data_IF_591998661880
#
_entry.id   IF_591998661880
#
_cell.length_a   1.000
_cell.length_b   1.000
_cell.length_c   1.000
_cell.angle_alpha   90.00
_cell.angle_beta   90.00
_cell.angle_gamma   90.00
#
_symmetry.space_group_name_H-M   'P 1'
#
loop_
_entity.id
_entity.type
_entity.pdbx_description
1 polymer ?
#
# COMPACT_ATOMS: atom_id res chain seq x y z
N UNK A 1 11.06 30.29 10.00
CA UNK A 1 12.17 29.98 9.89
C UNK A 1 13.62 29.41 10.71
N UNK A 2 12.95 29.71 12.11
CA UNK A 2 14.32 29.50 12.76
C UNK A 2 14.35 28.54 14.15
N UNK A 3 13.07 27.51 13.77
CA UNK A 3 12.64 26.20 14.31
C UNK A 3 13.00 24.87 13.94
N UNK A 4 13.29 25.33 12.76
CA UNK A 4 14.07 23.51 11.52
C UNK A 4 15.14 23.49 12.10
N UNK A 5 16.24 24.40 12.60
CA UNK A 5 18.05 24.11 12.26
C UNK A 5 17.80 23.45 13.86
N UNK A 6 17.28 23.46 14.84
CA UNK A 6 17.68 23.32 16.36
C UNK A 6 17.77 22.07 16.13
N UNK A 7 16.83 20.78 15.39
CA UNK A 7 16.59 19.56 15.59
C UNK A 7 17.76 18.80 14.83
N UNK A 8 19.01 19.42 13.95
CA UNK A 8 20.02 18.73 13.18
C UNK A 8 21.01 18.58 14.18
N UNK A 9 21.16 19.17 15.19
CA UNK A 9 22.30 19.47 15.77
C UNK A 9 22.87 18.31 17.25
N UNK A 10 21.50 17.71 17.42
CA UNK A 10 21.65 16.37 18.36
C UNK A 10 21.71 14.91 18.25
N UNK A 11 22.59 14.89 16.84
CA UNK A 11 22.66 13.10 16.68
C UNK A 11 24.31 13.12 16.29
N UNK A 12 25.19 13.88 16.60
CA UNK A 12 26.45 13.80 16.69
C UNK A 12 27.27 13.80 17.74
N UNK A 13 26.85 12.57 18.42
CA UNK A 13 27.58 12.24 19.64
C UNK A 13 27.37 11.21 20.42
N UNK A 14 27.61 9.73 20.05
CA UNK A 14 28.32 8.93 20.53
C UNK A 14 29.22 7.74 19.52
N UNK A 15 30.44 7.97 19.13
CA UNK A 15 31.41 7.18 19.00
C UNK A 15 32.41 7.15 19.79
N UNK A 16 32.08 5.96 20.51
CA UNK A 16 33.43 5.68 21.88
C UNK A 16 33.45 4.38 21.39
N UNK A 17 34.31 4.10 20.80
CA UNK A 17 35.35 2.87 20.71
C UNK A 17 35.14 1.57 21.77
N UNK A 18 35.07 0.22 22.28
CA UNK A 18 35.64 -0.81 22.26
C UNK A 18 36.35 -1.54 21.75
N UNK A 19 37.71 -1.42 21.52
CA UNK A 19 38.55 -2.73 21.26
C UNK A 19 38.42 -4.14 22.01
N UNK A 20 38.05 -5.09 21.41
CA UNK A 20 38.12 -6.12 22.46
C UNK A 20 38.96 -7.03 21.83
N UNK A 21 40.09 -7.76 22.06
CA UNK A 21 41.33 -8.24 21.18
C UNK A 21 40.50 -9.98 21.05
N UNK A 22 40.66 -10.66 20.05
CA UNK A 22 40.84 -11.49 19.55
C UNK A 22 41.29 -12.61 20.40
N UNK A 23 40.87 -13.88 21.55
CA UNK A 23 41.79 -14.88 21.30
C UNK A 23 41.91 -15.75 20.44
N UNK A 24 42.55 -16.73 19.79
CA UNK A 24 42.18 -17.33 18.50
C UNK A 24 42.14 -18.45 19.88
N UNK A 25 41.38 -19.38 19.77
CA UNK A 25 41.57 -20.96 19.90
C UNK A 25 40.96 -21.90 18.71
N UNK A 26 41.75 -21.99 18.03
CA UNK A 26 41.09 -23.19 16.92
C UNK A 26 40.47 -24.49 18.07
N UNK A 27 38.85 -24.66 17.20
CA UNK A 27 38.28 -26.15 17.58
C UNK A 27 37.46 -26.23 16.40
N UNK A 28 37.94 -27.45 15.42
CA UNK A 28 37.29 -27.69 14.52
C UNK A 28 36.05 -28.65 14.56
N UNK A 29 34.65 -28.37 15.00
CA UNK A 29 33.23 -28.89 15.10
C UNK A 29 32.88 -28.22 14.16
N UNK A 30 31.70 -29.12 13.27
CA UNK A 30 31.08 -29.03 12.27
C UNK A 30 29.82 -28.63 13.11
N UNK A 31 29.27 -27.57 14.21
CA UNK A 31 28.24 -27.53 14.72
C UNK A 31 27.39 -26.31 13.73
N UNK A 32 26.48 -26.95 12.66
CA UNK A 32 25.81 -26.24 12.11
C UNK A 32 24.96 -25.72 13.25
N UNK A 33 25.26 -24.19 13.01
CA UNK A 33 24.43 -23.38 14.14
C UNK A 33 23.16 -22.88 13.34
N UNK A 34 22.51 -23.59 13.44
CA UNK A 34 20.64 -23.38 13.16
C UNK A 34 20.54 -22.00 14.46
N UNK A 35 20.74 -21.35 14.21
CA UNK A 35 19.77 -20.00 15.08
C UNK A 35 19.13 -19.82 14.10
N UNK A 36 17.90 -20.85 15.00
CA UNK A 36 16.58 -21.34 15.40
C UNK A 36 15.64 -19.34 16.01
N UNK A 37 16.15 -18.82 14.69
CA UNK A 37 15.39 -17.39 14.95
C UNK A 37 13.94 -17.39 15.64
N UNK A 38 14.01 -17.25 17.22
CA UNK A 38 13.02 -17.76 18.04
C UNK A 38 11.63 -16.05 18.20
N UNK A 39 11.84 -15.46 17.01
CA UNK A 39 10.71 -14.25 16.49
C UNK A 39 9.71 -15.55 16.27
N UNK A 40 8.71 -15.39 16.75
CA UNK A 40 7.26 -15.80 16.20
C UNK A 40 7.28 -15.24 14.90
N UNK A 41 6.55 -16.33 13.75
CA UNK A 41 6.05 -16.24 12.76
C UNK A 41 4.83 -14.89 12.82
N UNK A 42 4.60 -13.93 11.58
CA UNK A 42 3.80 -12.93 11.91
C UNK A 42 2.31 -14.31 11.18
N UNK A 43 1.88 -13.53 12.41
CA UNK A 43 0.05 -13.83 11.86
C UNK A 43 -0.41 -13.53 10.49
N UNK A 44 -1.42 -13.95 9.77
CA UNK A 44 -1.83 -13.59 8.63
C UNK A 44 -2.48 -12.62 8.45
N UNK A 45 -2.89 -11.79 9.67
CA UNK A 45 -3.18 -10.18 10.08
C UNK A 45 -2.32 -9.17 10.10
N UNK A 46 -0.91 -9.72 10.33
CA UNK A 46 0.22 -9.10 10.22
C UNK A 46 0.70 -8.85 9.46
N UNK A 47 0.52 -10.12 8.06
CA UNK A 47 1.06 -10.04 6.88
C UNK A 47 0.23 -9.05 6.03
N UNK A 48 -1.02 -9.55 6.71
CA UNK A 48 -2.43 -8.51 5.73
C UNK A 48 -2.41 -7.31 5.84
N UNK A 49 -1.91 -7.02 6.88
CA UNK A 49 -1.64 -5.46 7.58
C UNK A 49 -0.16 -4.82 6.59
N UNK A 50 1.00 -5.47 6.86
CA UNK A 50 1.71 -5.40 6.05
C UNK A 50 2.03 -4.82 4.95
N UNK A 51 1.20 -5.35 4.11
CA UNK A 51 1.19 -5.24 2.36
C UNK A 51 0.34 -3.88 2.08
N UNK A 52 -0.60 -2.88 2.82
CA UNK A 52 -1.15 -1.92 2.57
C UNK A 52 -0.43 -0.84 2.79
N UNK A 53 0.43 0.14 2.19
CA UNK A 53 1.21 1.74 2.04
C UNK A 53 -0.08 2.79 2.26
N UNK A 54 0.18 3.44 2.95
CA UNK A 54 -0.90 4.82 3.57
C UNK A 54 -0.45 5.51 2.06
N UNK A 55 -1.49 5.97 0.99
CA UNK A 55 -1.41 7.50 0.49
C UNK A 55 -1.49 8.40 0.87
N UNK A 56 -2.49 8.21 1.54
CA UNK A 56 -3.33 9.28 1.96
C UNK A 56 -4.36 9.07 3.19
N UNK A 57 -4.31 10.43 4.18
CA UNK A 57 -5.47 10.49 5.09
C UNK A 57 -6.20 11.68 5.42
N UNK A 58 -7.32 12.01 4.59
CA UNK A 58 -7.91 13.15 4.82
C UNK A 58 -9.22 13.04 6.06
N UNK A 59 -10.04 13.80 5.91
CA UNK A 59 -11.64 13.89 6.28
C UNK A 59 -12.55 13.02 5.83
N UNK A 60 -12.34 12.57 4.60
CA UNK A 60 -13.49 11.31 3.94
C UNK A 60 -13.07 10.15 4.52
N UNK A 61 -11.46 9.80 4.87
CA UNK A 61 -10.66 8.24 5.28
C UNK A 61 -9.63 8.16 4.95
N UNK A 62 -8.46 7.33 4.49
CA UNK A 62 -7.49 5.96 4.84
C UNK A 62 -7.51 5.63 3.36
N UNK A 63 -6.64 6.28 2.52
CA UNK A 63 -6.61 5.71 1.37
C UNK A 63 -5.07 4.75 1.75
N UNK A 64 -4.83 3.81 1.03
CA UNK A 64 -4.04 2.56 0.77
C UNK A 64 -4.16 1.78 -0.67
N UNK A 65 -2.39 1.31 -1.01
CA UNK A 65 -2.30 0.68 -1.78
C UNK A 65 -1.70 -0.53 -1.21
N UNK A 66 -2.20 -1.63 -1.79
CA UNK A 66 -1.10 -3.17 -1.70
C UNK A 66 0.03 -3.10 -2.43
N UNK A 67 1.03 -2.99 -1.90
CA UNK A 67 2.11 -2.97 -2.36
C UNK A 67 2.85 -4.12 -3.77
N UNK A 68 2.06 -5.35 -3.05
CA UNK A 68 1.97 -6.63 -3.67
C UNK A 68 1.64 -6.49 -5.18
N UNK A 69 0.80 -5.74 -5.38
CA UNK A 69 -0.18 -5.47 -6.18
C UNK A 69 0.05 -4.95 -7.75
N UNK A 70 1.18 -4.16 -7.35
CA UNK A 70 1.15 -3.19 -8.67
C UNK A 70 1.97 -3.93 -9.55
N UNK A 71 1.85 -4.01 -10.61
CA UNK A 71 2.17 -4.97 -12.07
C UNK A 71 1.57 -4.31 -13.18
N UNK A 72 2.91 -4.23 -14.45
CA UNK A 72 2.03 -4.22 -15.43
C UNK A 72 0.91 -4.48 -16.23
N UNK A 73 0.12 -3.87 -16.41
CA UNK A 73 -1.28 -4.53 -17.14
C UNK A 73 -0.99 -5.23 -18.18
N UNK A 74 -1.41 -6.90 -18.26
CA UNK A 74 -1.36 -7.60 -19.43
C UNK A 74 -2.20 -7.69 -20.53
N UNK A 75 -2.01 -7.74 -21.83
CA UNK A 75 -2.83 -7.46 -22.94
C UNK A 75 -2.25 -8.54 -24.01
N UNK A 76 -3.09 -9.40 -24.29
CA UNK A 76 -3.07 -10.88 -25.43
C UNK A 76 -1.81 -11.59 -25.04
N UNK A 77 -1.81 -11.57 -23.48
CA UNK A 77 -0.46 -12.01 -23.07
C UNK A 77 0.57 -11.71 -22.88
N UNK A 78 1.21 -10.43 -23.48
CA UNK A 78 2.33 -9.49 -23.12
C UNK A 78 1.91 -8.08 -22.06
N UNK A 79 3.16 -7.73 -21.86
CA UNK A 79 2.80 -7.05 -20.42
C UNK A 79 2.80 -5.61 -21.09
N UNK A 80 1.79 -4.78 -20.91
CA UNK A 80 2.03 -3.13 -21.39
C UNK A 80 2.67 -2.14 -20.20
N UNK A 81 4.11 -1.95 -20.74
CA UNK A 81 4.79 -0.71 -19.71
C UNK A 81 4.10 0.40 -19.39
N UNK A 82 3.34 0.96 -20.76
CA UNK A 82 2.55 1.92 -20.46
C UNK A 82 1.58 2.07 -19.52
N UNK A 83 0.60 0.63 -18.94
CA UNK A 83 -0.34 0.60 -18.22
C UNK A 83 -0.09 -0.25 -17.06
N UNK A 84 -0.05 0.47 -15.65
CA UNK A 84 0.08 0.10 -14.49
C UNK A 84 -1.43 -0.25 -13.88
N UNK A 85 -1.05 -1.31 -12.89
CA UNK A 85 -2.29 -1.75 -12.22
C UNK A 85 -1.83 -1.95 -10.68
N UNK A 86 -2.99 -1.52 -10.15
CA UNK A 86 -2.70 -1.80 -8.54
C UNK A 86 -3.79 -1.43 -7.79
N UNK A 87 -3.92 -2.22 -6.47
CA UNK A 87 -4.98 -2.46 -6.01
C UNK A 87 -5.26 -1.44 -4.56
N UNK A 88 -6.13 -0.68 -4.49
CA UNK A 88 -6.42 0.18 -3.60
C UNK A 88 -7.52 -0.15 -2.44
N UNK A 89 -7.03 0.38 -1.38
CA UNK A 89 -8.24 0.02 -0.21
C UNK A 89 -8.31 1.98 0.41
N UNK A 90 -9.74 1.63 0.59
CA UNK A 90 -10.55 3.43 0.96
C UNK A 90 -11.31 2.87 2.38
N UNK A 91 -10.58 3.13 3.68
CA UNK A 91 -11.36 2.92 5.07
C UNK A 91 -11.97 4.66 5.06
N UNK A 92 -13.40 4.38 5.39
CA UNK A 92 -14.47 5.69 5.56
C UNK A 92 -14.41 5.83 7.17
N UNK A 93 -14.05 6.79 7.17
CA UNK A 93 -13.70 7.93 8.51
C UNK A 93 -14.42 8.72 8.77
N UNK A 94 -15.76 9.35 7.76
CA UNK A 94 -16.16 10.25 7.50
C UNK A 94 -17.56 10.27 8.19
N UNK A 95 -18.19 10.72 9.20
CA UNK A 95 -19.27 9.82 10.09
C UNK A 95 -20.33 10.39 9.20
N UNK A 96 -20.94 11.86 8.23
CA UNK A 96 -21.65 11.85 7.64
C UNK A 96 -21.78 11.01 6.09
N UNK A 97 -20.61 10.91 5.79
CA UNK A 97 -20.33 10.05 4.20
C UNK A 97 -20.74 8.94 4.77
N UNK A 98 -20.43 8.00 5.82
CA UNK A 98 -20.83 6.58 6.43
C UNK A 98 -21.87 6.56 6.71
N UNK A 99 -22.79 7.88 7.16
CA UNK A 99 -24.38 7.36 7.40
C UNK A 99 -24.92 7.49 5.44
N UNK A 100 -24.69 7.86 4.79
CA UNK A 100 -25.40 8.46 3.49
C UNK A 100 -24.87 6.63 2.75
N UNK A 101 -23.95 6.34 3.07
CA UNK A 101 -23.61 5.27 2.71
C UNK A 101 -24.55 3.92 3.14
N UNK A 102 -24.47 3.90 4.32
CA UNK A 102 -25.19 3.16 5.13
C UNK A 102 -27.15 3.06 4.45
N UNK A 103 -27.32 4.40 4.35
CA UNK A 103 -28.58 4.29 3.57
C UNK A 103 -28.85 3.98 2.45
N UNK A 104 -27.76 4.50 1.53
CA UNK A 104 -27.74 4.01 0.36
C UNK A 104 -28.01 2.29 0.18
N UNK A 105 -26.89 1.67 1.01
CA UNK A 105 -26.83 -0.04 0.83
C UNK A 105 -27.82 -0.59 2.23
N UNK A 106 -29.06 -0.30 2.80
CA UNK A 106 -29.80 -0.46 3.74
C UNK A 106 -30.05 -1.84 3.26
N UNK A 107 -30.45 -1.73 1.78
CA UNK A 107 -31.41 -3.49 1.23
C UNK A 107 -30.59 -4.09 1.36
N UNK A 108 -29.05 -3.92 1.40
CA UNK A 108 -27.69 -5.27 1.20
C UNK A 108 -27.15 -5.47 2.76
N UNK A 109 -27.06 -4.69 3.43
CA UNK A 109 -26.81 -4.52 4.69
C UNK A 109 -27.66 -5.87 5.98
N UNK A 110 -27.03 -6.60 6.70
CA UNK A 110 -27.42 -7.48 7.57
C UNK A 110 -27.86 -6.54 8.74
N UNK A 111 -28.72 -7.05 10.26
CA UNK A 111 -28.35 -6.73 10.89
C UNK A 111 -27.29 -6.40 11.84
N UNK A 112 -27.07 -4.90 12.14
CA UNK A 112 -25.83 -4.00 13.12
C UNK A 112 -24.66 -4.35 12.23
N UNK A 113 -24.66 -4.57 11.09
CA UNK A 113 -23.75 -4.15 9.97
C UNK A 113 -23.80 -2.92 9.23
N UNK A 114 -22.84 -2.18 8.93
CA UNK A 114 -22.53 -0.78 8.49
C UNK A 114 -21.03 -0.93 7.32
N UNK A 115 -21.43 0.25 6.15
CA UNK A 115 -20.19 0.10 5.34
C UNK A 115 -18.98 1.01 5.63
N UNK A 116 -17.89 -0.08 5.57
CA UNK A 116 -16.99 0.05 6.32
C UNK A 116 -15.45 0.82 4.99
N UNK A 117 -15.75 -0.36 4.45
CA UNK A 117 -14.57 0.28 3.41
C UNK A 117 -14.66 -0.49 1.94
N UNK A 118 -14.01 0.51 0.81
CA UNK A 118 -13.56 0.37 -0.58
C UNK A 118 -12.53 -0.69 -0.89
N UNK A 119 -12.63 -1.74 -1.86
CA UNK A 119 -11.40 -2.04 -2.33
C UNK A 119 -11.62 -1.39 -4.23
N UNK A 120 -10.36 -1.32 -4.87
CA UNK A 120 -10.45 -0.79 -5.77
C UNK A 120 -9.57 -1.16 -7.15
N UNK A 121 -9.54 -1.95 -7.51
CA UNK A 121 -8.39 -2.23 -8.87
C UNK A 121 -8.83 -1.11 -9.65
N UNK A 122 -7.50 -0.23 -9.74
CA UNK A 122 -7.24 0.95 -10.51
C UNK A 122 -6.49 0.50 -11.39
N UNK A 123 -5.59 1.28 -12.86
CA UNK A 123 -5.14 0.94 -14.15
C UNK A 123 -5.07 2.56 -14.25
N UNK A 124 -3.74 2.79 -14.56
CA UNK A 124 -2.94 3.59 -14.87
C UNK A 124 -2.47 3.67 -15.86
N UNK A 125 -2.60 4.44 -17.08
CA UNK A 125 -1.84 4.41 -18.42
C UNK A 125 -0.82 6.31 -18.60
N UNK A 126 0.51 5.83 -18.22
CA UNK A 126 1.18 6.20 -17.90
C UNK A 126 1.67 7.35 -19.03
N UNK A 127 1.49 7.40 -20.18
CA UNK A 127 1.91 8.62 -20.77
C UNK A 127 1.32 9.40 -21.29
N UNK A 128 -0.48 8.98 -21.06
CA UNK A 128 -1.99 9.87 -21.14
C UNK A 128 -1.80 10.45 -20.25
N UNK A 129 -1.35 10.15 -18.93
CA UNK A 129 -2.07 10.65 -17.65
C UNK A 129 -3.18 10.61 -16.88
N UNK A 130 -3.69 9.10 -17.60
CA UNK A 130 -4.94 9.13 -17.54
C UNK A 130 -5.20 7.73 -16.57
N UNK A 131 -6.30 7.46 -16.01
CA UNK A 131 -6.56 6.13 -15.08
C UNK A 131 -8.37 5.98 -15.01
N UNK A 132 -8.37 4.99 -14.47
CA UNK A 132 -9.74 3.88 -14.62
C UNK A 132 -9.64 3.55 -13.11
N UNK A 133 -10.79 2.94 -12.80
CA UNK A 133 -10.67 2.46 -11.48
C UNK A 133 -12.18 1.14 -12.43
N UNK A 134 -11.29 0.28 -12.68
CA UNK A 134 -11.68 -1.17 -12.85
C UNK A 134 -13.23 -1.88 -12.55
N UNK A 135 -12.94 -1.80 -11.37
CA UNK A 135 -13.44 -2.92 -10.33
C UNK A 135 -13.77 -2.18 -9.01
N UNK A 136 -14.62 -1.31 -8.52
CA UNK A 136 -14.58 -0.96 -7.10
C UNK A 136 -15.99 -2.01 -6.14
N UNK A 137 -15.33 -2.94 -5.27
CA UNK A 137 -15.81 -3.55 -4.39
C UNK A 137 -16.47 -3.13 -2.74
N UNK A 138 -17.39 -2.92 -2.39
CA UNK A 138 -17.75 -2.39 -0.94
C UNK A 138 -17.95 -3.26 -0.43
N UNK A 139 -17.10 -2.55 0.92
CA UNK A 139 -17.51 -4.10 2.36
C UNK A 139 -17.86 -3.48 3.08
N UNK A 140 -18.48 -4.31 4.18
CA UNK A 140 -19.20 -4.31 5.28
C UNK A 140 -18.18 -4.15 6.90
N UNK A 141 -18.01 -3.73 8.26
CA UNK A 141 -17.61 -4.15 8.85
C UNK A 141 -17.01 -5.39 9.29
N UNK A 142 -17.88 -6.16 8.82
CA UNK A 142 -17.77 -7.89 8.90
C UNK A 142 -16.97 -8.17 7.88
N UNK A 143 -16.32 -7.43 6.90
CA UNK A 143 -15.94 -8.00 5.73
C UNK A 143 -16.41 -8.44 4.33
N UNK A 144 -17.93 -8.59 4.79
CA UNK A 144 -18.85 -9.07 3.81
C UNK A 144 -18.70 -8.06 2.26
N UNK A 145 -18.33 -8.78 1.29
CA UNK A 145 -18.66 -7.79 -0.25
C UNK A 145 -20.75 -7.80 0.04
N UNK A 146 -20.66 -6.30 -0.62
CA UNK A 146 -22.15 -6.04 -0.78
C UNK A 146 -22.70 -5.41 -1.83
N UNK A 147 -21.29 -4.99 -2.36
CA UNK A 147 -21.25 -4.42 -4.03
C UNK A 147 -20.16 -4.26 -4.39
N UNK A 148 -20.40 -4.57 -6.29
CA UNK A 148 -19.10 -4.53 -7.42
C UNK A 148 -19.96 -3.79 -8.45
N UNK A 149 -18.78 -2.68 -8.89
CA UNK A 149 -18.98 -1.79 -9.79
C UNK A 149 -18.21 -2.23 -10.51
N UNK A 150 -18.50 -2.19 -11.94
CA UNK A 150 -17.16 -1.89 -13.07
C UNK A 150 -17.08 -0.93 -14.08
N UNK A 151 -15.91 -0.12 -14.29
CA UNK A 151 -15.73 0.82 -15.18
C UNK A 151 -14.43 0.27 -16.47
N UNK A 152 -14.89 0.67 -17.60
CA UNK A 152 -14.05 0.40 -18.67
C UNK A 152 -13.23 2.32 -19.20
N UNK A 153 -13.71 2.95 -18.89
CA UNK A 153 -13.59 4.84 -19.21
C UNK A 153 -12.45 5.30 -18.31
N UNK A 154 -11.27 5.26 -19.15
CA UNK A 154 -10.26 6.04 -18.59
C UNK A 154 -10.62 7.61 -18.58
N UNK A 155 -10.32 8.48 -17.65
CA UNK A 155 -10.43 9.87 -17.16
C UNK A 155 -9.44 10.57 -16.80
N UNK A 156 -8.60 11.78 -17.13
CA UNK A 156 -7.34 12.53 -16.88
C UNK A 156 -7.43 12.53 -14.97
N UNK A 157 -6.10 12.22 -14.66
CA UNK A 157 -5.53 12.11 -13.22
C UNK A 157 -5.83 13.47 -12.95
N UNK A 158 -7.19 13.66 -12.01
CA UNK A 158 -7.05 14.93 -10.97
C UNK A 158 -6.05 15.55 -10.08
N UNK A 159 -5.75 16.48 -10.59
CA UNK A 159 -4.63 17.51 -9.61
C UNK A 159 -5.22 17.50 -8.03
N UNK A 160 -4.17 17.14 -7.31
CA UNK A 160 -4.22 17.37 -5.46
C UNK A 160 -5.41 16.36 -5.08
N UNK A 161 -4.91 15.21 -5.76
CA UNK A 161 -5.98 14.07 -5.25
C UNK A 161 -5.37 12.54 -4.69
N UNK A 162 -5.65 11.79 -4.28
CA UNK A 162 -5.44 10.62 -3.80
C UNK A 162 -5.02 9.78 -5.64
N UNK A 163 -5.80 10.08 -6.57
CA UNK A 163 -5.18 9.74 -7.55
C UNK A 163 -4.11 9.76 -8.27
N UNK A 164 -3.82 11.01 -8.01
CA UNK A 164 -2.16 11.86 -8.75
C UNK A 164 -1.47 11.34 -7.76
N UNK A 165 -1.40 11.22 -6.43
CA UNK A 165 -0.54 10.41 -5.68
C UNK A 165 0.19 8.95 -5.83
N UNK A 166 -1.46 8.68 -6.29
CA UNK A 166 -0.74 7.19 -6.79
C UNK A 166 -0.14 7.00 -8.24
N UNK A 167 -0.79 7.62 -9.15
CA UNK A 167 -0.13 7.89 -9.78
C UNK A 167 1.61 7.76 -10.53
N UNK A 168 1.80 9.10 -9.19
CA UNK A 168 3.15 9.27 -8.73
C UNK A 168 3.55 8.08 -8.65
N UNK A 169 3.43 7.26 -7.88
CA UNK A 169 3.91 5.35 -7.35
C UNK A 169 3.95 4.57 -8.23
N UNK A 170 2.83 4.93 -9.16
CA UNK A 170 2.97 3.70 -10.19
C UNK A 170 3.70 3.90 -11.18
N UNK A 171 4.22 5.14 -11.87
CA UNK A 171 5.48 5.66 -12.16
C UNK A 171 6.66 5.51 -11.63
N UNK A 172 6.97 5.40 -10.51
CA UNK A 172 8.17 5.37 -9.89
C UNK A 172 8.76 3.78 -10.32
N UNK A 173 7.08 2.89 -10.19
CA UNK A 173 6.73 1.63 -10.04
C UNK A 173 7.86 0.89 -11.69
N UNK A 174 6.89 2.22 -12.65
CA UNK A 174 7.58 1.75 -13.96
C UNK A 174 8.83 1.99 -14.61
N UNK A 175 9.57 2.83 -14.28
CA UNK A 175 10.69 3.61 -14.25
C UNK A 175 12.07 2.89 -13.10
N UNK A 176 11.41 1.95 -12.27
CA UNK A 176 11.98 1.05 -11.31
C UNK A 176 12.80 -0.85 -12.36
N UNK A 177 11.41 -0.62 -12.50
CA UNK A 177 10.84 -2.27 -13.58
C UNK A 177 12.34 -1.96 -14.72
N UNK A 178 12.11 -0.97 -15.60
CA UNK A 178 12.83 -0.39 -17.00
C UNK A 178 14.02 -0.58 -16.48
N UNK A 179 14.62 -0.38 -15.05
CA UNK A 179 15.97 0.32 -15.27
C UNK A 179 16.58 -1.65 -14.30
N UNK A 180 15.90 -2.35 -14.22
CA UNK A 180 16.04 -3.79 -13.60
C UNK A 180 16.62 -4.53 -14.56
N UNK A 181 15.62 -4.12 -16.09
CA UNK A 181 15.90 -5.41 -17.08
C UNK A 181 17.11 -5.12 -18.30
N UNK A 182 17.97 -3.67 -17.48
CA UNK A 182 19.31 -3.76 -18.43
C UNK A 182 20.30 -4.14 -17.69
#
# INVERSE_FOLDING_TARGET
MKKIVFLLMLMAAILVSGTALADSSKDANNNLNWEISMQPKPTAEELEAARWSIILENDLGIYAYDMDSLKFAVKNGVAEHNDVQVLVKTVFTNKDMLKKLNEQYAAKLEKKEKVAYCKMDMQYQMAEKEYTVKTMQVFTDKNRQIDVKHNKNFAPVPEKSFAEALYEICQQFAVNADTAEK
#
